data_IF_609162103374
#
_entry.id   IF_609162103374
#
_cell.length_a   1.000
_cell.length_b   1.000
_cell.length_c   1.000
_cell.angle_alpha   90.00
_cell.angle_beta   90.00
_cell.angle_gamma   90.00
#
_symmetry.space_group_name_H-M   'P 1'
#
loop_
_entity.id
_entity.type
_entity.pdbx_description
1 polymer ?
#
# COMPACT_ATOMS: atom_id res chain seq x y z
N UNK A 1 10.41 -14.10 -5.88
CA UNK A 1 11.56 -13.41 -6.27
C UNK A 1 11.61 -12.53 -5.62
N UNK A 2 10.62 -11.45 -6.09
CA UNK A 2 10.36 -9.83 -5.18
C UNK A 2 10.99 -10.03 -3.39
N UNK A 3 10.69 -10.86 -2.89
CA UNK A 3 11.09 -11.01 -1.71
C UNK A 3 12.24 -11.21 -1.17
N UNK A 4 13.43 -11.90 -1.61
CA UNK A 4 14.72 -12.48 -2.05
C UNK A 4 15.25 -11.55 -2.88
N UNK A 5 15.60 -10.33 -3.42
CA UNK A 5 16.22 -9.76 -4.14
C UNK A 5 17.47 -10.42 -4.65
N UNK A 6 17.79 -10.42 -6.10
CA UNK A 6 19.27 -10.54 -6.47
C UNK A 6 20.10 -9.62 -6.24
N UNK A 7 19.89 -8.35 -6.10
CA UNK A 7 20.84 -7.24 -5.73
C UNK A 7 19.68 -6.06 -5.36
N UNK A 8 20.63 -5.34 -4.20
CA UNK A 8 20.56 -5.13 -2.60
C UNK A 8 20.28 -3.43 -3.63
N UNK A 9 21.22 -3.04 -4.44
CA UNK A 9 21.07 -2.00 -5.52
C UNK A 9 19.86 -1.80 -6.30
N UNK A 10 19.89 -2.87 -7.31
CA UNK A 10 18.61 -3.35 -7.84
C UNK A 10 17.70 -3.01 -7.74
N UNK A 11 16.99 -3.46 -6.05
CA UNK A 11 15.50 -3.42 -5.62
C UNK A 11 15.21 -1.90 -5.66
N UNK A 12 15.91 -0.76 -5.59
CA UNK A 12 15.62 0.54 -5.96
C UNK A 12 14.75 1.22 -6.84
N UNK A 13 15.56 0.25 -8.09
CA UNK A 13 15.08 0.81 -9.38
C UNK A 13 14.52 -0.32 -10.17
N UNK A 14 14.22 -1.49 -9.39
CA UNK A 14 13.80 -2.35 -10.66
C UNK A 14 12.96 -3.55 -9.67
N UNK A 15 11.81 -3.86 -10.14
CA UNK A 15 11.37 -5.45 -9.72
C UNK A 15 11.43 -6.61 -10.85
N UNK A 16 11.25 -7.73 -10.09
CA UNK A 16 11.16 -9.08 -10.78
C UNK A 16 9.90 -9.12 -11.33
N UNK A 17 9.45 -9.43 -12.53
CA UNK A 17 8.61 -9.72 -13.16
C UNK A 17 8.59 -10.89 -14.41
N UNK A 18 7.15 -12.07 -14.02
CA UNK A 18 7.10 -12.85 -15.00
C UNK A 18 6.73 -12.76 -16.26
N UNK A 19 7.59 -13.33 -17.64
CA UNK A 19 6.99 -12.79 -18.73
C UNK A 19 6.43 -14.13 -19.50
N UNK A 20 5.39 -14.23 -20.09
CA UNK A 20 5.15 -15.92 -20.60
C UNK A 20 5.77 -15.13 -22.78
N UNK A 21 6.98 -15.85 -23.45
CA UNK A 21 7.01 -15.13 -24.75
C UNK A 21 6.74 -16.70 -25.74
N UNK A 22 5.86 -16.59 -26.17
CA UNK A 22 5.89 -17.43 -27.39
C UNK A 22 6.61 -17.44 -28.09
N UNK A 23 6.89 -19.26 -27.97
CA UNK A 23 7.88 -19.82 -28.49
C UNK A 23 7.61 -20.78 -30.14
N UNK A 24 6.43 -20.44 -30.32
CA UNK A 24 5.94 -21.03 -32.10
C UNK A 24 4.67 -22.32 -31.53
N UNK A 25 4.56 -23.16 -31.78
CA UNK A 25 2.89 -23.99 -31.90
C UNK A 25 3.91 -25.05 -32.53
N UNK A 26 3.50 -26.30 -31.21
CA UNK A 26 3.77 -27.48 -31.49
C UNK A 26 3.37 -28.44 -32.41
N UNK A 27 4.55 -28.89 -33.22
CA UNK A 27 3.50 -29.53 -34.62
C UNK A 27 2.65 -30.58 -34.65
N UNK A 28 3.33 -31.70 -33.63
CA UNK A 28 2.11 -32.27 -32.75
C UNK A 28 1.06 -32.53 -32.30
N UNK A 29 0.69 -31.87 -31.31
CA UNK A 29 -0.39 -31.11 -30.47
C UNK A 29 -0.85 -29.99 -30.92
N UNK A 30 -0.56 -29.28 -32.15
CA UNK A 30 -1.51 -27.79 -32.67
C UNK A 30 -1.53 -27.18 -31.37
N UNK A 31 -0.70 -26.91 -30.10
CA UNK A 31 -0.59 -26.00 -28.78
C UNK A 31 0.36 -24.94 -29.23
N UNK A 32 -0.19 -24.02 -28.78
CA UNK A 32 0.72 -22.68 -28.46
C UNK A 32 1.86 -22.76 -27.37
N UNK A 33 3.19 -23.26 -27.48
CA UNK A 33 4.06 -23.12 -26.73
C UNK A 33 4.35 -21.64 -26.16
N UNK A 34 4.78 -21.40 -25.16
CA UNK A 34 4.82 -20.19 -23.80
C UNK A 34 6.20 -20.76 -22.99
N UNK A 35 7.13 -19.53 -23.35
CA UNK A 35 8.41 -20.04 -22.01
C UNK A 35 8.21 -18.94 -20.88
N UNK A 36 7.90 -19.47 -20.14
CA UNK A 36 8.51 -18.55 -18.69
C UNK A 36 9.72 -17.61 -18.97
N UNK A 37 9.56 -16.56 -19.15
CA UNK A 37 11.18 -15.72 -19.18
C UNK A 37 10.33 -14.69 -17.36
N UNK A 38 11.67 -15.15 -16.87
CA UNK A 38 11.77 -14.13 -15.47
C UNK A 38 12.53 -12.77 -16.13
N UNK A 39 12.18 -11.61 -16.34
CA UNK A 39 12.48 -10.68 -16.30
C UNK A 39 12.38 -9.45 -15.11
N UNK A 40 13.16 -8.15 -15.52
CA UNK A 40 13.34 -7.46 -14.69
C UNK A 40 12.32 -5.85 -15.18
N UNK A 41 11.25 -5.14 -14.53
CA UNK A 41 10.55 -4.03 -15.21
C UNK A 41 11.00 -3.03 -13.99
N UNK A 42 10.70 -1.60 -14.76
CA UNK A 42 10.99 -0.48 -14.40
C UNK A 42 10.13 -0.45 -12.85
N UNK A 43 10.64 0.09 -11.82
CA UNK A 43 10.07 0.57 -10.64
C UNK A 43 10.21 0.03 -9.22
N UNK A 44 10.34 0.50 -8.43
CA UNK A 44 10.86 -0.24 -7.05
C UNK A 44 10.28 -1.17 -6.25
N UNK A 45 11.34 -2.42 -5.91
CA UNK A 45 10.91 -3.51 -5.40
C UNK A 45 10.40 -3.39 -4.08
N UNK A 46 9.29 -2.83 -2.95
CA UNK A 46 9.14 -2.18 -2.16
C UNK A 46 9.40 -3.69 -0.60
N UNK A 47 8.66 -4.41 -1.12
CA UNK A 47 8.80 -5.63 -0.66
C UNK A 47 9.93 -6.34 -0.06
N UNK A 48 11.15 -6.14 -1.30
CA UNK A 48 12.52 -6.39 -0.85
C UNK A 48 13.17 -5.46 -0.08
N UNK A 49 12.59 -4.17 -0.37
CA UNK A 49 13.42 -3.14 0.30
C UNK A 49 12.90 -3.76 1.37
N UNK A 50 12.30 -4.08 1.83
CA UNK A 50 11.47 -3.79 3.80
C UNK A 50 12.36 -5.00 3.81
N UNK A 51 12.10 -6.04 3.12
CA UNK A 51 12.99 -7.61 3.92
C UNK A 51 14.41 -7.28 3.92
N UNK A 52 15.04 -6.48 3.24
CA UNK A 52 16.77 -6.07 2.97
C UNK A 52 16.57 -5.28 4.69
N UNK A 53 15.87 -4.50 4.84
CA UNK A 53 15.56 -3.29 6.19
C UNK A 53 15.61 -3.89 7.49
N UNK A 54 14.71 -4.49 7.48
CA UNK A 54 14.23 -5.94 8.73
C UNK A 54 15.58 -6.57 9.03
N UNK A 55 16.14 -7.24 7.94
CA UNK A 55 17.13 -8.33 8.37
C UNK A 55 18.87 -7.22 8.37
N UNK A 56 18.88 -6.54 7.81
CA UNK A 56 19.71 -5.31 8.67
C UNK A 56 19.67 -4.88 9.57
N UNK A 57 17.97 -4.63 9.69
CA UNK A 57 18.04 -3.76 11.12
C UNK A 57 18.00 -4.80 12.19
N UNK A 58 17.75 -6.30 12.22
CA UNK A 58 17.58 -7.22 13.02
C UNK A 58 19.48 -7.79 13.19
N UNK A 59 20.07 -7.93 12.24
CA UNK A 59 21.18 -7.99 11.98
C UNK A 59 22.15 -7.13 12.96
N UNK A 60 22.01 -5.19 13.13
CA UNK A 60 22.49 -4.54 13.91
C UNK A 60 22.10 -4.62 15.14
N UNK A 61 20.98 -4.69 15.55
CA UNK A 61 20.84 -5.10 17.01
C UNK A 61 21.27 -6.21 17.42
N UNK A 62 21.32 -7.30 16.62
CA UNK A 62 22.55 -8.69 17.27
C UNK A 62 24.01 -8.19 17.87
N UNK A 63 24.56 -7.72 16.76
CA UNK A 63 25.68 -6.79 16.55
C UNK A 63 26.10 -5.94 17.76
N UNK A 64 25.27 -5.72 19.14
CA UNK A 64 24.66 -4.99 20.31
C UNK A 64 26.09 -3.25 19.95
N UNK A 65 26.83 -3.54 20.79
CA UNK A 65 27.57 -2.11 20.70
C UNK A 65 28.15 -1.70 19.43
N UNK A 66 28.76 -2.59 18.62
CA UNK A 66 29.04 -2.23 17.16
C UNK A 66 27.83 -2.10 16.15
N UNK A 67 26.66 -2.72 16.45
CA UNK A 67 25.51 -2.03 15.61
C UNK A 67 25.10 -0.74 15.98
N UNK A 68 25.69 -0.23 16.79
CA UNK A 68 25.10 1.32 17.57
C UNK A 68 25.30 2.33 16.37
N UNK A 69 26.66 2.41 15.79
CA UNK A 69 26.72 3.62 14.66
C UNK A 69 26.35 3.64 13.62
N UNK A 70 25.44 2.37 12.99
CA UNK A 70 24.79 1.86 11.97
C UNK A 70 23.30 2.56 12.27
N UNK A 71 23.00 1.91 13.34
CA UNK A 71 21.55 2.32 13.67
C UNK A 71 21.21 4.24 13.74
N UNK A 72 22.29 4.54 14.60
CA UNK A 72 22.58 6.10 14.79
C UNK A 72 22.49 6.90 13.01
N UNK A 73 23.26 6.31 11.97
CA UNK A 73 23.43 6.96 11.01
C UNK A 73 22.15 6.56 10.33
N UNK A 74 21.12 6.29 9.99
CA UNK A 74 19.86 5.52 9.55
C UNK A 74 18.93 6.56 9.98
N UNK A 75 19.12 6.41 11.27
CA UNK A 75 18.21 7.25 12.36
C UNK A 75 18.13 8.83 12.20
N UNK A 76 19.44 9.33 12.12
CA UNK A 76 19.80 10.57 11.24
C UNK A 76 19.42 10.79 10.09
N UNK A 77 19.30 10.20 9.34
CA UNK A 77 18.91 9.72 8.00
C UNK A 77 17.68 9.93 7.45
N UNK A 78 16.76 9.19 8.75
CA UNK A 78 15.30 9.26 8.37
C UNK A 78 15.03 10.40 8.66
N UNK A 79 15.51 11.46 9.73
CA UNK A 79 14.79 12.62 10.18
C UNK A 79 15.51 13.74 9.49
N UNK A 80 16.61 13.63 9.01
CA UNK A 80 16.57 14.62 7.29
C UNK A 80 15.93 14.11 6.09
N UNK A 81 15.40 12.95 5.88
CA UNK A 81 14.71 12.81 5.03
C UNK A 81 13.13 12.93 5.17
N UNK A 82 12.97 13.14 6.70
CA UNK A 82 11.41 13.76 7.40
C UNK A 82 11.23 15.46 6.52
N UNK A 83 12.35 15.99 7.27
CA UNK A 83 12.37 17.30 6.87
C UNK A 83 12.01 18.02 5.44
N UNK A 84 13.30 17.17 4.87
CA UNK A 84 13.34 17.32 3.15
C UNK A 84 11.48 17.32 2.72
N UNK A 85 10.93 16.36 3.21
CA UNK A 85 9.63 15.83 2.54
C UNK A 85 8.64 16.80 3.17
N UNK A 86 8.71 17.50 4.18
CA UNK A 86 7.82 18.76 4.84
C UNK A 86 8.15 19.94 3.91
N UNK A 87 9.09 20.23 3.01
CA UNK A 87 9.37 20.94 2.43
C UNK A 87 9.17 21.07 0.62
N UNK A 88 8.84 20.11 0.67
CA UNK A 88 8.11 19.04 -0.78
C UNK A 88 6.39 19.42 -0.42
N UNK A 89 6.19 19.19 0.92
CA UNK A 89 4.82 19.18 0.77
C UNK A 89 4.16 20.41 1.19
N UNK A 90 5.44 21.20 0.88
CA UNK A 90 3.99 22.40 0.87
C UNK A 90 3.87 22.93 -0.50
N UNK A 91 4.15 22.11 -1.35
CA UNK A 91 3.76 22.34 -2.86
C UNK A 91 3.09 21.27 -3.51
N UNK A 92 2.33 20.20 -2.47
CA UNK A 92 1.25 19.60 -2.52
C UNK A 92 -0.01 20.47 -2.64
N UNK A 93 -0.48 21.06 -2.52
CA UNK A 93 -1.60 21.31 -2.69
C UNK A 93 -1.91 22.06 -4.46
N UNK A 94 -1.17 22.56 -4.73
CA UNK A 94 -0.66 22.74 -6.40
C UNK A 94 -0.97 21.25 -7.08
N UNK A 95 0.07 20.59 -6.77
CA UNK A 95 -0.10 19.13 -7.37
C UNK A 95 -1.14 18.46 -7.19
N UNK A 96 -1.91 18.39 -6.27
CA UNK A 96 -3.34 17.84 -6.23
C UNK A 96 -4.19 18.54 -6.89
N UNK A 97 -4.20 20.04 -7.45
CA UNK A 97 -5.20 20.61 -7.92
C UNK A 97 -5.41 19.63 -9.62
N UNK A 98 -4.13 19.83 -9.84
CA UNK A 98 -3.51 19.76 -11.25
C UNK A 98 -3.66 18.52 -11.92
N UNK A 99 -3.52 17.28 -10.21
CA UNK A 99 -4.12 16.08 -10.59
C UNK A 99 -5.47 15.34 -10.63
N UNK A 100 -6.30 16.52 -9.93
CA UNK A 100 -7.66 16.65 -9.45
C UNK A 100 -8.12 16.81 -11.08
N UNK A 101 -7.48 18.19 -11.98
CA UNK A 101 -8.27 18.76 -13.06
C UNK A 101 -7.54 17.41 -14.55
N UNK A 102 -6.78 17.18 -14.43
CA UNK A 102 -6.24 16.13 -15.16
C UNK A 102 -6.65 14.53 -15.11
N UNK A 103 -7.54 14.81 -13.92
CA UNK A 103 -8.57 13.05 -14.01
C UNK A 103 -9.92 13.25 -14.88
N UNK A 104 -10.17 14.50 -14.64
CA UNK A 104 -11.46 14.69 -15.06
C UNK A 104 -11.49 15.10 -16.10
N UNK A 105 -10.63 15.44 -16.90
CA UNK A 105 -10.31 15.99 -18.16
C UNK A 105 -9.96 14.20 -19.82
N UNK A 106 -10.10 13.25 -18.25
CA UNK A 106 -10.22 12.01 -19.44
C UNK A 106 -11.44 11.33 -19.54
N UNK A 107 -12.21 11.88 -19.12
CA UNK A 107 -13.73 11.31 -19.82
C UNK A 107 -14.22 11.78 -20.73
N UNK A 108 -14.44 10.82 -21.81
CA UNK A 108 -15.21 11.14 -23.20
C UNK A 108 -16.66 10.75 -22.93
N UNK A 109 -17.64 11.24 -23.15
CA UNK A 109 -19.27 11.35 -23.73
C UNK A 109 -20.10 9.73 -23.01
N UNK A 110 -21.24 10.07 -22.59
CA UNK A 110 -22.32 9.09 -21.68
C UNK A 110 -23.08 8.75 -23.04
N UNK A 111 -23.68 7.52 -22.56
CA UNK A 111 -24.32 6.75 -23.38
C UNK A 111 -24.93 5.75 -22.32
N UNK A 112 -26.26 5.12 -23.04
CA UNK A 112 -26.44 3.62 -22.03
C UNK A 112 -25.83 2.73 -21.10
N UNK A 113 -25.02 2.68 -21.77
CA UNK A 113 -23.68 1.79 -20.56
C UNK A 113 -23.46 2.27 -19.20
N UNK A 114 -24.12 3.91 -19.01
CA UNK A 114 -23.57 4.53 -17.83
C UNK A 114 -24.32 3.74 -16.84
N UNK A 115 -25.57 3.55 -17.46
CA UNK A 115 -26.19 3.28 -15.76
C UNK A 115 -25.65 1.73 -15.22
N UNK A 116 -25.52 1.11 -15.78
CA UNK A 116 -24.46 -0.23 -15.57
C UNK A 116 -23.45 0.10 -14.47
N UNK A 117 -22.99 0.84 -15.45
CA UNK A 117 -21.34 1.49 -14.71
C UNK A 117 -21.48 2.56 -13.97
N UNK A 118 -22.59 3.54 -13.66
CA UNK A 118 -22.88 4.08 -12.71
C UNK A 118 -23.19 3.44 -11.45
N UNK A 119 -24.03 2.61 -11.52
CA UNK A 119 -24.31 1.19 -10.61
C UNK A 119 -22.78 0.44 -9.77
N UNK A 120 -22.28 0.23 -10.43
CA UNK A 120 -20.81 -0.48 -10.28
C UNK A 120 -20.01 0.85 -9.59
N UNK A 121 -19.70 1.99 -9.97
CA UNK A 121 -19.20 2.62 -9.17
C UNK A 121 -20.09 2.93 -7.86
N UNK A 122 -21.19 3.32 -7.79
CA UNK A 122 -21.92 3.30 -6.33
C UNK A 122 -21.47 2.16 -5.68
N UNK A 123 -21.73 0.79 -5.86
CA UNK A 123 -21.49 0.14 -5.51
C UNK A 123 -19.87 -0.36 -4.78
N UNK A 124 -18.82 0.55 -5.52
CA UNK A 124 -17.70 0.12 -5.23
C UNK A 124 -17.22 0.83 -3.71
N UNK A 125 -18.09 2.72 -4.15
CA UNK A 125 -17.83 3.55 -3.04
C UNK A 125 -18.72 3.00 -2.01
N UNK A 126 -20.11 2.72 -2.21
CA UNK A 126 -20.73 1.99 -0.42
C UNK A 126 -19.66 1.17 -0.22
N UNK A 127 -19.32 -0.30 -1.01
CA UNK A 127 -18.18 -1.14 -0.23
C UNK A 127 -16.71 -0.69 0.73
N UNK A 128 -16.29 0.58 0.22
CA UNK A 128 -15.40 1.27 0.76
C UNK A 128 -15.98 2.19 1.95
N UNK A 129 -16.92 2.65 1.85
CA UNK A 129 -18.01 3.27 2.86
C UNK A 129 -18.30 2.31 4.22
N UNK A 130 -18.75 1.45 4.02
CA UNK A 130 -18.60 0.00 4.28
C UNK A 130 -17.66 -0.46 5.44
N UNK A 131 -16.67 -0.53 4.78
CA UNK A 131 -14.95 -0.81 5.07
C UNK A 131 -14.82 -0.14 5.96
N UNK A 132 -14.61 1.69 5.82
CA UNK A 132 -14.53 2.44 6.59
C UNK A 132 -15.18 2.60 7.95
N UNK A 133 -16.83 2.72 7.94
CA UNK A 133 -17.42 1.97 8.93
C UNK A 133 -17.05 0.62 9.95
N UNK A 134 -16.84 0.19 9.26
CA UNK A 134 -16.37 -1.18 10.03
C UNK A 134 -14.75 -1.34 10.69
N UNK A 135 -13.87 -0.50 10.18
CA UNK A 135 -12.62 -0.02 10.71
C UNK A 135 -13.13 0.98 12.07
N UNK A 136 -13.84 1.77 11.82
CA UNK A 136 -14.54 3.07 12.59
C UNK A 136 -14.62 2.39 14.08
N UNK A 137 -15.42 1.34 13.34
CA UNK A 137 -16.32 0.28 14.85
C UNK A 137 -15.11 -0.80 15.49
N UNK A 138 -14.89 -1.39 14.68
CA UNK A 138 -13.30 -2.38 15.00
C UNK A 138 -12.35 -1.67 15.85
N UNK A 139 -11.96 -0.13 15.61
CA UNK A 139 -11.38 0.78 16.65
C UNK A 139 -11.93 0.90 17.55
N UNK A 140 -12.62 1.62 17.99
CA UNK A 140 -13.62 1.95 18.75
C UNK A 140 -13.96 0.25 19.74
N UNK A 141 -14.63 -0.65 19.49
CA UNK A 141 -14.96 -1.60 19.68
C UNK A 141 -13.77 -1.84 20.85
N UNK A 142 -12.39 -2.11 19.95
CA UNK A 142 -11.37 -2.68 20.74
C UNK A 142 -10.37 -2.20 21.39
N UNK A 143 -10.52 -0.29 21.18
CA UNK A 143 -9.95 0.72 22.40
C UNK A 143 -10.38 1.29 23.29
N UNK A 144 -11.63 1.52 22.97
CA UNK A 144 -13.08 2.05 23.44
C UNK A 144 -12.26 4.14 23.43
N UNK A 145 -11.20 4.07 22.56
CA UNK A 145 -11.42 5.17 22.16
C UNK A 145 -11.66 6.43 21.48
N UNK A 146 -11.75 7.41 21.33
CA UNK A 146 -12.79 8.52 19.90
C UNK A 146 -11.96 7.91 19.10
N UNK A 147 -12.72 7.01 18.13
CA UNK A 147 -12.38 6.69 16.87
C UNK A 147 -11.84 8.08 15.62
N UNK A 148 -12.36 9.24 15.88
CA UNK A 148 -12.14 10.50 15.01
C UNK A 148 -11.09 11.30 15.48
N UNK A 149 -10.48 10.94 16.33
CA UNK A 149 -9.30 11.80 16.86
C UNK A 149 -7.90 11.23 15.81
N UNK A 150 -8.04 10.17 15.11
CA UNK A 150 -6.94 9.62 14.51
C UNK A 150 -7.05 10.56 12.68
N UNK A 151 -8.25 10.89 12.73
CA UNK A 151 -9.12 11.53 11.10
C UNK A 151 -8.52 13.04 11.19
N UNK A 152 -8.05 13.62 12.11
CA UNK A 152 -8.05 14.94 12.06
C UNK A 152 -6.25 14.63 11.78
N UNK A 153 -5.37 13.79 11.82
CA UNK A 153 -4.16 13.80 12.14
C UNK A 153 -3.45 13.19 10.35
N UNK A 154 -4.22 12.21 10.15
CA UNK A 154 -4.43 11.61 9.09
C UNK A 154 -4.81 12.51 7.74
N UNK A 155 -5.53 13.57 7.87
CA UNK A 155 -6.09 14.42 6.84
C UNK A 155 -4.56 14.72 5.51
N UNK A 156 -4.05 15.60 5.78
CA UNK A 156 -3.03 15.54 5.17
C UNK A 156 -2.46 14.22 4.43
N UNK A 157 -2.20 13.29 4.87
CA UNK A 157 -1.98 12.40 4.43
C UNK A 157 -2.68 11.67 3.60
N UNK A 158 -4.11 11.56 4.18
CA UNK A 158 -4.80 11.03 2.79
C UNK A 158 -5.67 12.31 1.56
N UNK A 159 -4.99 13.24 1.58
CA UNK A 159 -5.03 14.31 0.43
C UNK A 159 -4.18 14.08 -0.11
N UNK A 160 -2.74 14.22 0.07
CA UNK A 160 -1.79 13.56 -0.81
C UNK A 160 -2.02 12.09 -1.21
N UNK A 161 -1.90 11.01 -1.02
CA UNK A 161 -2.75 9.83 -0.95
C UNK A 161 -3.69 9.48 -2.25
N UNK A 162 -5.12 10.27 -1.81
CA UNK A 162 -6.07 10.68 -2.57
C UNK A 162 -5.57 11.36 -3.90
N UNK A 163 -4.56 12.25 -4.41
CA UNK A 163 -4.18 12.72 -5.14
C UNK A 163 -3.32 11.80 -6.18
N UNK A 164 -2.05 11.36 -5.61
CA UNK A 164 -1.10 10.55 -5.94
C UNK A 164 -1.29 9.33 -6.58
N UNK A 165 -2.84 8.80 -5.90
CA UNK A 165 -3.56 7.27 -6.21
C UNK A 165 -2.17 6.56 -5.70
N UNK A 166 -1.36 6.47 -4.55
CA UNK A 166 -0.22 5.67 -4.51
C UNK A 166 0.10 5.96 -3.14
N UNK A 167 -0.75 5.05 -1.66
CA UNK A 167 -0.15 4.21 -0.32
C UNK A 167 1.15 4.53 0.05
N UNK A 168 1.67 4.45 -0.64
CA UNK A 168 3.55 4.21 -0.54
C UNK A 168 4.08 6.09 -0.06
N UNK A 169 3.45 7.05 -0.95
CA UNK A 169 3.83 8.26 -1.44
C UNK A 169 3.52 8.99 0.05
N UNK A 170 2.34 8.74 0.28
CA UNK A 170 1.57 9.28 1.75
C UNK A 170 2.33 8.41 2.91
N UNK A 171 3.75 7.21 3.03
CA UNK A 171 3.54 6.70 4.24
C UNK A 171 4.89 8.47 5.28
N UNK A 172 5.63 9.04 4.39
CA UNK A 172 5.90 9.90 5.44
C UNK A 172 5.00 10.93 6.12
N UNK A 173 3.83 11.38 5.44
CA UNK A 173 2.82 12.12 6.12
C UNK A 173 1.92 10.92 7.12
N UNK A 174 1.74 10.17 7.00
CA UNK A 174 1.11 9.27 8.18
C UNK A 174 2.53 8.64 9.40
N UNK A 175 3.49 9.01 8.92
CA UNK A 175 4.73 8.87 10.05
C UNK A 175 4.05 9.96 10.76
N UNK A 176 4.35 11.41 9.79
CA UNK A 176 4.59 12.47 10.86
C UNK A 176 3.05 12.73 11.48
N UNK A 177 2.02 12.65 10.98
CA UNK A 177 0.26 12.97 11.65
C UNK A 177 0.16 11.43 12.40
N UNK A 178 1.00 10.39 12.78
CA UNK A 178 1.40 9.52 14.25
C UNK A 178 2.17 10.60 15.01
N UNK A 179 3.08 11.21 14.62
CA UNK A 179 4.10 11.78 15.85
C UNK A 179 3.47 13.14 16.38
N UNK A 180 2.71 13.54 15.10
CA UNK A 180 1.83 15.05 16.42
C UNK A 180 0.51 14.20 17.14
N UNK A 181 -0.16 12.71 17.07
CA UNK A 181 -0.41 12.26 17.89
C UNK A 181 -0.35 11.93 19.27
N UNK A 182 1.32 11.79 18.71
CA UNK A 182 2.08 11.54 20.31
C UNK A 182 2.03 9.62 20.38
N UNK A 183 1.97 9.01 18.89
CA UNK A 183 2.17 7.63 18.64
C UNK A 183 3.96 7.72 18.97
N UNK A 184 4.39 6.64 19.75
CA UNK A 184 5.99 6.15 19.46
C UNK A 184 6.55 6.07 18.08
N UNK A 185 7.40 6.90 17.86
CA UNK A 185 8.27 6.51 16.89
C UNK A 185 8.67 5.42 16.36
N UNK A 186 9.01 4.09 16.87
CA UNK A 186 9.87 2.94 16.36
C UNK A 186 8.40 1.92 16.26
N UNK A 187 7.13 2.54 16.67
CA UNK A 187 5.94 1.65 16.46
C UNK A 187 5.17 2.63 14.42
N UNK A 188 5.52 3.79 14.53
CA UNK A 188 5.27 4.26 13.20
C UNK A 188 5.94 4.02 11.98
N UNK A 189 7.35 4.19 12.45
CA UNK A 189 8.24 3.80 11.40
C UNK A 189 8.56 2.55 11.00
N UNK A 190 8.14 2.02 11.87
CA UNK A 190 8.19 -0.40 11.40
C UNK A 190 6.83 -0.34 10.79
N UNK A 191 5.97 0.24 11.58
CA UNK A 191 4.37 -0.55 11.09
C UNK A 191 3.60 0.42 9.82
N UNK A 192 4.10 2.11 9.47
CA UNK A 192 3.57 2.25 8.45
C UNK A 192 3.94 1.84 7.31
N UNK A 193 5.28 1.72 7.02
CA UNK A 193 5.67 1.08 5.82
C UNK A 193 5.38 -0.08 5.47
N UNK A 194 5.38 -0.95 6.23
CA UNK A 194 4.67 -2.23 6.30
C UNK A 194 3.26 -2.55 6.54
N UNK A 195 2.88 -2.13 6.51
CA UNK A 195 1.10 -1.91 6.16
C UNK A 195 0.67 -1.33 4.97
N UNK A 196 1.60 -0.04 4.48
CA UNK A 196 1.15 0.50 3.14
C UNK A 196 1.94 -0.22 2.22
N UNK A 197 2.66 -1.39 2.70
CA UNK A 197 3.13 -2.34 1.99
C UNK A 197 2.27 -3.45 1.43
N UNK A 198 2.04 -4.34 2.65
CA UNK A 198 1.23 -5.60 2.60
C UNK A 198 -0.24 -5.09 2.60
N UNK A 199 -0.89 -4.32 2.84
CA UNK A 199 -2.22 -3.97 2.78
C UNK A 199 -3.07 -3.47 2.02
N UNK A 200 -3.88 -3.92 1.30
CA UNK A 200 -5.07 -3.09 -0.01
C UNK A 200 -5.69 -3.48 0.43
N UNK A 201 -6.43 -2.85 1.11
CA UNK A 201 -8.15 -3.18 1.56
C UNK A 201 -8.89 -2.73 0.57
N UNK A 202 -8.50 -1.20 0.25
CA UNK A 202 -9.88 -0.46 -1.00
C UNK A 202 -9.28 -1.29 -2.14
N UNK A 203 -8.76 -1.84 -3.07
CA UNK A 203 -8.11 -2.61 -4.29
C UNK A 203 -8.76 -3.74 -3.81
N UNK A 204 -8.58 -4.75 -2.68
CA UNK A 204 -9.85 -6.30 -2.63
C UNK A 204 -11.01 -5.74 -3.11
N UNK A 205 -11.23 -4.44 -2.70
CA UNK A 205 -13.13 -4.27 -2.62
C UNK A 205 -13.22 -4.00 -4.49
N UNK A 206 -12.12 -3.55 -4.47
CA UNK A 206 -12.38 -2.76 -6.15
C UNK A 206 -12.32 -3.85 -7.30
N UNK A 207 -11.71 -5.05 -6.69
CA UNK A 207 -11.09 -6.17 -7.69
C UNK A 207 -12.00 -7.41 -7.84
N UNK A 208 -12.52 -7.45 -6.25
CA UNK A 208 -13.84 -8.25 -6.29
C UNK A 208 -15.18 -7.73 -6.71
N UNK A 209 -15.59 -6.21 -6.70
CA UNK A 209 -16.83 -5.66 -7.07
C UNK A 209 -16.23 -5.67 -9.23
N UNK A 210 -15.15 -5.74 -8.94
CA UNK A 210 -15.32 -5.44 -11.00
C UNK A 210 -15.24 -6.76 -11.27
N UNK A 211 -14.63 -7.86 -10.83
CA UNK A 211 -14.86 -9.08 -11.08
C UNK A 211 -16.55 -10.14 -10.80
N UNK A 212 -17.17 -9.52 -9.81
CA UNK A 212 -18.61 -9.94 -9.89
C UNK A 212 -19.43 -8.96 -11.27
N UNK A 213 -19.30 -7.46 -11.22
CA UNK A 213 -19.44 -6.55 -12.26
C UNK A 213 -19.29 -7.24 -13.68
N UNK A 214 -18.19 -7.68 -13.92
CA UNK A 214 -17.73 -8.17 -15.48
C UNK A 214 -18.16 -9.58 -15.65
N UNK A 215 -18.60 -10.36 -14.47
CA UNK A 215 -19.64 -11.80 -14.66
C UNK A 215 -20.68 -11.81 -14.59
N UNK A 216 -21.43 -10.36 -14.34
CA UNK A 216 -22.71 -10.40 -14.72
C UNK A 216 -22.63 -9.99 -15.89
N UNK A 217 -21.99 -8.97 -16.71
CA UNK A 217 -22.36 -8.25 -17.77
C UNK A 217 -22.13 -9.59 -19.05
N UNK A 218 -21.26 -10.84 -18.22
CA UNK A 218 -21.17 -11.43 -19.71
C UNK A 218 -22.32 -12.80 -19.30
N UNK A 219 -23.23 -12.49 -18.08
CA UNK A 219 -24.17 -13.09 -17.67
C UNK A 219 -24.21 -14.84 -16.89
N UNK A 220 -22.88 -14.58 -16.20
CA UNK A 220 -22.37 -15.77 -15.38
C UNK A 220 -22.61 -15.25 -13.86
N UNK A 221 -23.85 -14.44 -13.78
CA UNK A 221 -23.60 -13.60 -12.80
C UNK A 221 -24.61 -14.34 -11.24
N UNK A 222 -24.87 -15.53 -11.97
CA UNK A 222 -25.61 -16.61 -10.73
C UNK A 222 -25.02 -17.55 -10.21
N UNK A 223 -23.86 -17.96 -11.00
CA UNK A 223 -22.61 -18.51 -10.53
C UNK A 223 -21.88 -18.52 -8.86
N UNK A 224 -22.72 -18.78 -7.61
CA UNK A 224 -22.06 -18.54 -6.99
C UNK A 224 -20.93 -19.39 -6.68
N UNK A 225 -20.36 -20.59 -7.24
CA UNK A 225 -18.93 -20.94 -7.57
C UNK A 225 -17.81 -19.52 -8.24
N UNK A 226 -18.30 -19.26 -8.96
CA UNK A 226 -17.23 -18.34 -9.59
C UNK A 226 -17.02 -17.11 -8.80
N UNK A 227 -18.36 -17.10 -7.70
CA UNK A 227 -18.36 -15.64 -7.17
C UNK A 227 -17.13 -16.18 -5.88
N UNK A 228 -17.16 -17.68 -4.95
CA UNK A 228 -16.18 -17.73 -4.77
C UNK A 228 -14.51 -17.40 -4.82
N UNK A 229 -14.50 -18.08 -5.91
CA UNK A 229 -13.20 -18.08 -6.79
C UNK A 229 -12.75 -16.88 -7.08
N UNK A 230 -13.44 -16.09 -6.93
CA UNK A 230 -12.87 -14.29 -7.26
C UNK A 230 -12.82 -13.74 -5.78
N UNK A 231 -13.07 -14.17 -4.91
CA UNK A 231 -12.85 -13.85 -3.33
C UNK A 231 -11.67 -14.37 -3.24
N UNK A 232 -11.50 -15.94 -2.78
CA UNK A 232 -10.30 -16.12 -2.66
C UNK A 232 -9.11 -15.74 -3.20
N UNK A 233 -9.09 -15.75 -4.48
CA UNK A 233 -8.43 -15.29 -5.50
C UNK A 233 -7.71 -13.50 -5.54
N UNK A 234 -9.05 -12.82 -5.10
CA UNK A 234 -8.47 -11.63 -4.93
C UNK A 234 -7.79 -11.23 -3.30
N UNK A 235 -8.83 -12.13 -2.57
CA UNK A 235 -7.22 -12.55 -1.31
C UNK A 235 -6.33 -12.64 -1.13
N UNK A 236 -5.84 -13.53 -2.10
CA UNK A 236 -4.61 -13.99 -2.45
C UNK A 236 -3.92 -12.90 -2.95
N UNK A 237 -4.37 -12.35 -4.24
CA UNK A 237 -3.72 -11.31 -4.94
C UNK A 237 -3.58 -10.28 -4.82
N UNK A 238 -4.16 -9.92 -3.68
CA UNK A 238 -4.14 -8.38 -3.03
C UNK A 238 -2.85 -7.93 -1.81
N UNK A 239 -2.16 -8.72 -1.40
CA UNK A 239 -1.11 -8.72 -0.75
C UNK A 239 0.34 -8.89 -2.15
N UNK A 240 0.30 -9.11 -3.09
CA UNK A 240 1.05 -8.75 -4.26
C UNK A 240 0.71 -7.65 -5.29
N UNK A 241 -0.03 -6.74 -4.69
CA UNK A 241 -0.28 -5.59 -5.82
C UNK A 241 0.86 -4.42 -5.62
N UNK A 242 0.94 -4.24 -6.98
CA UNK A 242 2.19 -3.24 -7.04
C UNK A 242 1.91 -1.76 -6.80
N UNK A 243 2.38 -0.89 -6.05
CA UNK A 243 1.94 0.26 -5.13
C UNK A 243 2.46 1.06 -6.23
N UNK A 244 1.46 0.83 -7.73
CA UNK A 244 1.37 1.58 -8.33
C UNK A 244 0.12 2.40 -9.51
N UNK A 245 -0.08 3.36 -9.71
CA UNK A 245 -1.60 3.66 -10.14
C UNK A 245 -1.98 2.64 -11.02
N UNK A 246 -3.43 2.30 -11.03
CA UNK A 246 -4.13 1.81 -11.53
C UNK A 246 -3.65 -0.18 -11.93
N UNK A 247 -2.76 -0.45 -11.02
CA UNK A 247 -2.79 -1.61 -11.01
C UNK A 247 -3.27 -2.58 -10.47
N UNK A 248 -4.81 -2.33 -9.65
CA UNK A 248 -5.53 -3.29 -9.94
C UNK A 248 -6.26 -3.64 -11.01
N UNK A 249 -6.42 -2.93 -12.07
CA UNK A 249 -7.37 -3.67 -13.33
C UNK A 249 -6.34 -4.68 -13.98
N UNK A 250 -5.24 -4.71 -13.69
CA UNK A 250 -4.26 -6.14 -14.53
C UNK A 250 -4.72 -7.01 -13.67
N UNK A 251 -5.18 -7.06 -12.24
CA UNK A 251 -4.93 -8.13 -11.51
C UNK A 251 -5.98 -8.67 -11.65
N UNK A 252 -7.47 -7.82 -12.09
CA UNK A 252 -9.16 -8.38 -12.46
C UNK A 252 -8.90 -9.10 -13.48
N UNK A 253 -8.04 -8.96 -14.51
CA UNK A 253 -7.54 -9.96 -16.10
C UNK A 253 -7.02 -11.23 -15.17
N UNK A 254 -6.45 -11.04 -14.49
CA UNK A 254 -5.64 -12.44 -14.07
C UNK A 254 -6.62 -13.04 -13.32
N UNK A 255 -7.39 -12.68 -12.22
CA UNK A 255 -8.72 -12.74 -11.91
C UNK A 255 -9.52 -13.74 -12.46
N UNK A 256 -10.18 -13.12 -13.82
CA UNK A 256 -11.50 -13.33 -14.80
C UNK A 256 -11.37 -14.21 -15.45
N UNK A 257 -9.61 -14.41 -16.05
CA UNK A 257 -9.34 -15.40 -16.88
C UNK A 257 -8.99 -17.08 -16.20
N UNK A 258 -8.81 -16.66 -14.71
CA UNK A 258 -8.95 -17.81 -13.90
C UNK A 258 -9.81 -18.54 -13.48
N UNK A 259 -11.00 -17.80 -13.84
CA UNK A 259 -12.38 -18.38 -13.73
C UNK A 259 -13.04 -18.20 -15.22
N UNK A 260 -11.97 -18.61 -16.12
CA UNK A 260 -12.97 -18.46 -17.60
C UNK A 260 -13.87 -17.30 -17.69
N UNK A 261 -14.13 -16.40 -17.19
CA UNK A 261 -15.05 -15.07 -17.50
C UNK A 261 -13.85 -14.34 -18.93
N UNK A 262 -14.93 -14.30 -19.97
CA UNK A 262 -14.15 -13.33 -20.87
C UNK A 262 -13.44 -12.06 -20.53
N UNK A 263 -12.89 -11.56 -21.00
CA UNK A 263 -12.19 -9.70 -20.49
C UNK A 263 -12.31 -8.89 -21.25
N UNK A 264 -13.15 -9.16 -22.34
CA UNK A 264 -13.28 -8.09 -22.89
C UNK A 264 -14.32 -6.65 -22.48
N UNK A 265 -14.49 -6.80 -21.45
CA UNK A 265 -15.24 -5.82 -20.91
C UNK A 265 -14.68 -5.19 -19.33
N UNK A 266 -13.19 -5.99 -19.42
CA UNK A 266 -12.52 -4.95 -18.34
C UNK A 266 -12.03 -4.02 -18.63
N UNK A 267 -11.98 -3.19 -20.74
CA UNK A 267 -11.79 -2.01 -21.21
C UNK A 267 -12.67 -1.15 -20.33
N UNK A 268 -14.14 -1.49 -20.03
CA UNK A 268 -14.89 -0.47 -19.25
C UNK A 268 -14.90 0.20 -18.09
N UNK A 269 -13.67 -0.23 -17.36
CA UNK A 269 -13.23 -0.08 -16.05
C UNK A 269 -12.32 0.84 -15.70
N UNK A 270 -11.72 0.87 -17.20
CA UNK A 270 -10.85 2.31 -17.26
C UNK A 270 -11.36 3.81 -17.40
N UNK A 271 -12.83 3.64 -17.85
CA UNK A 271 -13.40 4.66 -17.69
C UNK A 271 -14.01 5.27 -16.13
N UNK A 272 -13.58 4.41 -15.04
CA UNK A 272 -14.07 4.87 -13.75
C UNK A 272 -12.72 5.23 -13.30
N UNK A 273 -12.13 4.20 -13.73
CA UNK A 273 -10.17 3.76 -12.68
C UNK A 273 -10.18 5.17 -12.36
N UNK A 274 -9.75 6.38 -13.18
CA UNK A 274 -9.43 7.64 -12.32
C UNK A 274 -10.20 8.11 -11.21
N UNK A 275 -11.76 7.67 -10.70
CA UNK A 275 -11.82 8.17 -9.45
C UNK A 275 -12.13 7.32 -8.26
N UNK A 276 -11.95 5.89 -9.29
CA UNK A 276 -12.12 4.70 -8.04
C UNK A 276 -10.61 4.78 -7.81
N UNK A 277 -9.94 4.48 -8.03
CA UNK A 277 -8.34 4.85 -7.82
C UNK A 277 -8.02 5.78 -7.04
N UNK A 278 -8.72 6.72 -6.80
CA UNK A 278 -8.70 7.84 -5.82
C UNK A 278 -9.17 7.82 -4.48
N UNK A 279 -10.35 6.94 -4.44
CA UNK A 279 -11.19 6.65 -3.22
C UNK A 279 -10.63 5.27 -2.83
N UNK A 280 -10.41 4.11 -3.32
CA UNK A 280 -9.64 3.20 -2.74
C UNK A 280 -8.00 3.72 -2.08
N UNK A 281 -7.06 4.23 -3.19
CA UNK A 281 -5.98 4.72 -2.61
C UNK A 281 -6.34 5.35 -1.20
N UNK A 282 -7.28 6.23 -0.92
CA UNK A 282 -7.52 7.23 -0.18
C UNK A 282 -7.85 6.51 1.20
N UNK A 283 -8.66 5.11 0.98
CA UNK A 283 -8.84 4.22 2.11
C UNK A 283 -8.31 3.69 2.50
N UNK A 284 -6.84 2.63 1.38
CA UNK A 284 -5.51 2.20 2.16
C UNK A 284 -5.02 3.26 2.93
N UNK A 285 -4.85 4.53 2.89
CA UNK A 285 -4.30 5.51 3.62
C UNK A 285 -4.92 5.67 4.96
N UNK A 286 -5.84 5.46 5.51
CA UNK A 286 -6.36 5.55 6.31
C UNK A 286 -6.73 4.70 6.62
N UNK A 287 -6.44 3.16 6.08
CA UNK A 287 -6.45 1.74 7.22
C UNK A 287 -5.12 1.77 7.48
N UNK A 288 -4.16 2.08 6.74
CA UNK A 288 -2.88 1.93 7.31
C UNK A 288 -2.58 2.66 8.43
N UNK A 289 -3.18 3.88 8.84
CA UNK A 289 -3.12 4.78 9.93
C UNK A 289 -3.55 4.19 10.84
N UNK A 290 -5.03 4.10 10.81
CA UNK A 290 -5.38 3.29 11.69
C UNK A 290 -4.94 1.71 12.31
N UNK A 291 -4.03 0.98 11.44
CA UNK A 291 -3.40 0.20 12.02
C UNK A 291 -2.00 0.15 13.09
N UNK A 292 -1.60 1.29 12.51
CA UNK A 292 -0.61 1.77 13.49
C UNK A 292 -1.05 2.18 14.63
N UNK A 293 -2.34 3.52 15.05
CA UNK A 293 -2.65 3.06 16.09
C UNK A 293 -3.53 2.40 16.83
N UNK A 294 -3.93 1.52 16.09
CA UNK A 294 -4.23 0.12 16.88
C UNK A 294 -3.16 -0.62 17.51
N UNK A 295 -2.23 -1.05 16.68
CA UNK A 295 -0.83 -1.23 16.89
C UNK A 295 -0.54 -1.08 18.14
N UNK A 296 -0.09 0.41 18.24
CA UNK A 296 0.24 1.02 19.45
C UNK A 296 -0.24 1.26 21.13
N UNK A 297 -1.83 1.08 21.01
CA UNK A 297 -2.75 0.86 21.34
C UNK A 297 -2.44 -0.79 22.60
N UNK A 298 -2.00 -2.00 21.71
CA UNK A 298 -2.21 -2.87 21.97
C UNK A 298 -0.84 -3.27 22.33
N UNK A 299 0.38 -3.03 22.46
CA UNK A 299 1.80 -2.32 22.57
C UNK A 299 1.45 -2.12 24.10
N UNK A 300 1.34 -1.06 24.25
CA UNK A 300 0.70 -0.19 25.47
C UNK A 300 0.14 -1.03 26.47
N UNK A 301 -1.10 -1.46 26.23
CA UNK A 301 -1.59 -2.46 26.78
C UNK A 301 -1.10 -3.89 27.12
N UNK A 302 -0.53 -4.33 26.57
CA UNK A 302 0.64 -5.23 27.14
C UNK A 302 1.43 -5.00 28.38
N UNK A 303 1.54 -4.04 28.52
CA UNK A 303 2.40 -3.64 29.51
C UNK A 303 3.94 -3.05 29.58
N UNK A 304 4.08 -3.42 28.12
CA UNK A 304 5.14 -2.76 27.38
C UNK A 304 5.63 -0.93 27.42
N UNK A 305 5.42 -0.87 28.48
CA UNK A 305 5.45 0.66 29.19
C UNK A 305 7.14 0.79 28.93
N UNK A 306 7.88 -0.09 28.65
CA UNK A 306 9.30 -0.31 28.67
C UNK A 306 10.01 0.15 27.45
N UNK A 307 9.36 0.52 26.56
CA UNK A 307 9.72 1.04 25.53
C UNK A 307 9.37 2.16 25.84
N UNK A 308 9.78 3.17 26.56
CA UNK A 308 9.33 4.59 26.26
C UNK A 308 10.19 5.30 25.02
N UNK A 309 9.88 6.49 24.75
CA UNK A 309 10.54 7.13 23.90
C UNK A 309 11.99 7.74 24.62
N UNK A 310 11.97 7.50 25.48
CA UNK A 310 13.14 7.52 26.74
C UNK A 310 13.87 6.20 26.05
N UNK A 311 13.89 5.10 25.93
CA UNK A 311 14.75 4.10 25.52
C UNK A 311 15.57 4.16 24.01
N UNK A 312 14.25 4.89 22.87
CA UNK A 312 14.86 5.20 22.12
C UNK A 312 15.98 6.89 21.87
N UNK A 313 15.37 7.95 21.96
CA UNK A 313 15.85 8.94 23.00
C UNK A 313 17.22 9.28 23.50
N UNK A 314 17.10 8.03 24.79
CA UNK A 314 18.45 7.35 26.04
C UNK A 314 19.54 6.69 24.82
N UNK A 315 18.59 5.64 23.95
CA UNK A 315 19.55 4.92 23.33
C UNK A 315 20.80 6.11 22.35
N UNK A 316 19.95 6.92 21.83
CA UNK A 316 20.48 8.40 21.02
C UNK A 316 21.01 9.16 21.67
N UNK A 317 20.44 9.21 22.96
CA UNK A 317 21.43 10.35 24.37
C UNK A 317 22.91 9.64 24.75
N UNK A 318 22.82 8.50 25.52
CA UNK A 318 23.96 7.67 25.37
C UNK A 318 24.92 7.32 24.89
N UNK A 319 24.37 7.38 23.71
CA UNK A 319 25.59 7.77 21.86
C UNK A 319 25.79 8.91 21.88
N UNK A 320 25.36 9.54 22.18
CA UNK A 320 25.65 11.66 22.27
C UNK A 320 26.50 11.96 23.24
N UNK A 321 26.62 11.15 24.80
CA UNK A 321 27.23 11.30 26.06
C UNK A 321 28.75 10.59 25.39
N UNK A 322 28.63 9.92 24.89
CA UNK A 322 29.87 8.38 24.52
C UNK A 322 30.44 9.65 23.32
N UNK A 323 29.90 10.32 22.52
CA UNK A 323 30.80 11.08 21.92
C UNK A 323 31.32 12.28 22.16
N UNK A 324 30.90 12.98 23.60
CA UNK A 324 31.61 13.79 24.39
C UNK A 324 32.70 13.23 25.46
N UNK A 325 33.09 11.81 25.52
CA UNK A 325 33.85 11.22 26.09
C UNK A 325 34.97 11.40 25.75
N UNK A 326 34.95 10.34 24.02
CA UNK A 326 35.74 10.61 22.97
C UNK A 326 36.30 11.89 22.69
N UNK A 327 35.67 13.17 22.78
CA UNK A 327 35.64 14.19 22.14
C UNK A 327 36.61 15.18 23.52
N UNK A 328 36.88 14.60 24.52
CA UNK A 328 37.75 15.01 25.61
C UNK A 328 38.76 14.48 26.13
N UNK A 329 38.93 13.18 25.70
CA UNK A 329 40.53 12.22 25.62
C UNK A 329 41.15 12.55 24.22
#
# INVERSE_FOLDING_TARGET
LNIFPDNIVGIALYQTVTTYVYIGRNNTTNESMFRRNVGTDDGTNMIGVIFVCVTFGLASSAAKERGIPFLEFFASLAEVVLKLIRAFLQLTPVGVCFMIAGAVLKVDNIGESFAKLGMFVVTVVVGIAVLAVIEVLFYFACTRKNPFTPIKHMARAWFIVFATTSAIVGVPEIIEGCDEMGVRRATSRFVAPLAATLKADGSAIFIAASGVFIAQMEGFGDNAGKIVVIWLLTCALVIAIPHIPSSSVVIILTVLSSVGVPVEQVSLLYATEWLLDRIRSGMSCASTFYCVVYTEYMTIRKGDTNLDDDEYDEAVSELSKAKSLTSAA
#
